data_IF_314497325254
#
_entry.id   IF_314497325254
#
_cell.length_a   1.000
_cell.length_b   1.000
_cell.length_c   1.000
_cell.angle_alpha   90.00
_cell.angle_beta   90.00
_cell.angle_gamma   90.00
#
_symmetry.space_group_name_H-M   'P 1'
#
loop_
_entity.id
_entity.type
_entity.pdbx_description
1 polymer ?
#
# COMPACT_ATOMS: atom_id res chain seq x y z
N UNK A 1 -18.70 4.05 66.75
CA UNK A 1 -17.68 4.97 65.57
C UNK A 1 -16.68 3.58 65.72
N UNK A 2 -16.31 3.11 64.48
CA UNK A 2 -16.05 3.37 63.00
C UNK A 2 -15.04 2.54 62.03
N UNK A 3 -15.03 1.21 62.48
CA UNK A 3 -14.14 0.67 61.62
C UNK A 3 -14.55 -0.40 60.00
N UNK A 4 -15.16 0.76 59.36
CA UNK A 4 -16.25 -0.08 57.81
C UNK A 4 -15.47 0.78 56.55
N UNK A 5 -14.33 1.54 56.60
CA UNK A 5 -14.15 2.43 55.43
C UNK A 5 -12.89 2.54 55.13
N UNK A 6 -11.89 1.77 54.87
CA UNK A 6 -10.67 1.99 54.33
C UNK A 6 -10.15 0.62 53.37
N UNK A 7 -10.92 0.06 53.28
CA UNK A 7 -10.53 -1.26 52.37
C UNK A 7 -11.12 -1.50 50.91
N UNK A 8 -11.37 -0.32 50.65
CA UNK A 8 -12.30 -0.37 48.86
C UNK A 8 -11.10 0.58 47.79
N UNK A 9 -10.36 1.50 48.46
CA UNK A 9 -9.42 2.51 47.37
C UNK A 9 -7.86 2.00 47.34
N UNK A 10 -7.59 0.53 47.60
CA UNK A 10 -6.23 0.00 47.12
C UNK A 10 -6.54 -0.93 46.22
N UNK A 11 -7.59 -1.15 45.97
CA UNK A 11 -7.93 -2.44 44.76
C UNK A 11 -7.45 -1.44 43.48
N UNK A 12 -7.62 -0.53 42.98
CA UNK A 12 -7.98 0.20 41.58
C UNK A 12 -6.58 0.74 40.98
N UNK A 13 -5.39 0.62 41.85
CA UNK A 13 -3.89 0.47 41.48
C UNK A 13 -3.43 -0.16 41.04
N UNK A 14 -3.77 -1.49 41.18
CA UNK A 14 -3.13 -2.56 40.57
C UNK A 14 -3.52 -3.56 39.44
N UNK A 15 -4.19 -2.66 38.66
CA UNK A 15 -4.58 -3.02 37.64
C UNK A 15 -3.80 -2.63 36.76
N UNK A 16 -3.53 -3.97 35.75
CA UNK A 16 -2.18 -3.12 34.78
C UNK A 16 -2.96 -2.52 33.77
N UNK A 17 -2.42 -1.39 33.53
CA UNK A 17 -3.14 -0.82 32.79
C UNK A 17 -3.40 -1.41 30.88
N UNK A 18 -4.87 -1.14 30.98
CA UNK A 18 -5.03 -2.48 29.47
C UNK A 18 -4.92 -1.30 28.48
N UNK A 19 -4.11 -1.74 27.80
CA UNK A 19 -3.45 -1.02 26.43
C UNK A 19 -4.44 -1.14 25.82
N UNK A 20 -5.63 -0.64 25.61
CA UNK A 20 -6.41 -0.74 24.22
C UNK A 20 -5.50 -0.84 23.02
N UNK A 21 -5.64 -1.53 22.00
CA UNK A 21 -5.15 -1.29 20.93
C UNK A 21 -6.44 -0.61 19.87
N UNK A 22 -5.49 0.44 19.39
CA UNK A 22 -6.50 1.87 18.38
C UNK A 22 -5.69 0.95 16.85
N UNK A 23 -6.85 1.61 16.16
CA UNK A 23 -6.49 1.66 14.59
C UNK A 23 -7.34 2.38 13.95
N UNK A 24 -6.93 2.98 12.71
CA UNK A 24 -7.98 3.75 12.36
C UNK A 24 -7.07 4.74 10.61
N UNK A 25 -7.25 5.19 10.35
CA UNK A 25 -6.98 5.80 8.97
C UNK A 25 -7.02 7.32 9.02
N UNK A 26 -5.48 8.04 8.88
CA UNK A 26 -5.37 9.50 8.84
C UNK A 26 -4.91 9.72 7.16
N UNK A 27 -5.90 11.02 7.26
CA UNK A 27 -5.47 11.63 5.88
C UNK A 27 -3.98 12.55 5.77
N UNK A 28 -3.33 11.83 4.71
CA UNK A 28 -2.49 12.76 3.94
C UNK A 28 -1.79 13.28 3.22
N UNK A 29 -2.62 13.32 2.16
CA UNK A 29 -2.78 14.13 1.03
C UNK A 29 -4.18 14.81 0.83
N UNK A 30 -4.53 15.94 0.50
CA UNK A 30 -5.70 16.76 -0.21
C UNK A 30 -5.64 17.03 -1.49
N UNK A 31 -6.70 17.00 -2.14
CA UNK A 31 -6.70 17.54 -3.55
C UNK A 31 -5.94 18.85 -4.03
N UNK A 32 -5.19 18.92 -4.83
CA UNK A 32 -4.26 20.28 -5.03
C UNK A 32 -3.08 20.57 -4.24
N UNK A 33 -2.82 20.00 -3.28
CA UNK A 33 -1.89 20.00 -1.62
C UNK A 33 -0.59 19.35 -2.64
N UNK A 34 0.73 20.32 -2.09
CA UNK A 34 1.86 18.94 -2.56
C UNK A 34 1.82 18.31 -1.37
N UNK A 35 2.30 17.29 -1.32
CA UNK A 35 2.73 16.05 -0.42
C UNK A 35 4.20 16.36 -0.49
N UNK A 36 4.87 16.56 0.68
CA UNK A 36 6.16 16.85 0.92
C UNK A 36 7.21 15.28 0.35
N UNK A 37 8.52 15.65 0.29
CA UNK A 37 8.92 14.36 0.17
C UNK A 37 9.02 13.50 1.60
N UNK A 38 8.99 12.23 2.27
CA UNK A 38 9.70 11.45 3.13
C UNK A 38 10.97 11.34 3.47
N UNK A 39 11.52 11.07 4.19
CA UNK A 39 12.44 10.52 4.42
C UNK A 39 12.86 8.94 4.90
N UNK A 40 13.57 8.29 3.59
CA UNK A 40 13.21 6.63 3.34
C UNK A 40 12.52 6.99 1.93
N UNK A 41 11.43 7.62 1.43
CA UNK A 41 11.55 7.14 0.50
C UNK A 41 11.92 7.33 -0.72
N UNK A 42 11.73 6.21 -2.39
CA UNK A 42 12.31 6.24 -3.22
C UNK A 42 12.37 7.08 -4.07
N UNK A 43 13.51 8.26 -4.46
CA UNK A 43 13.77 8.93 -5.70
C UNK A 43 12.55 8.72 -6.78
N UNK A 44 12.07 9.52 -7.04
CA UNK A 44 10.86 9.60 -8.13
C UNK A 44 9.38 9.09 -7.52
N UNK A 45 9.35 9.32 -6.31
CA UNK A 45 7.90 8.61 -5.53
C UNK A 45 7.01 9.83 -5.58
N UNK A 46 7.59 11.13 -5.01
CA UNK A 46 7.06 12.23 -4.91
C UNK A 46 6.60 12.94 -6.51
N UNK A 47 7.13 12.74 -7.66
CA UNK A 47 6.65 12.84 -8.89
C UNK A 47 5.23 11.87 -9.23
N UNK A 48 4.97 11.24 -8.46
CA UNK A 48 4.21 10.46 -9.01
C UNK A 48 2.71 10.82 -7.95
N UNK A 49 3.27 10.54 -6.62
CA UNK A 49 2.23 11.23 -4.98
C UNK A 49 1.73 12.54 -5.78
N UNK A 50 2.23 13.57 -6.16
CA UNK A 50 1.70 14.94 -6.56
C UNK A 50 1.70 15.29 -8.16
N UNK A 51 0.81 14.24 -8.80
CA UNK A 51 0.30 14.25 -10.08
C UNK A 51 -0.77 14.95 -10.26
N UNK A 52 -1.40 15.80 -11.27
CA UNK A 52 -2.57 16.23 -10.64
C UNK A 52 -3.92 15.32 -10.83
N UNK A 53 -3.72 14.09 -11.31
CA UNK A 53 -4.75 13.13 -10.85
C UNK A 53 -5.05 12.93 -9.73
N UNK A 54 -4.06 12.83 -8.63
CA UNK A 54 -4.44 12.50 -7.31
C UNK A 54 -5.25 13.24 -6.85
N UNK A 55 -6.45 12.55 -6.44
CA UNK A 55 -7.13 13.49 -5.21
C UNK A 55 -7.11 12.90 -3.56
N UNK A 56 -6.65 12.16 -3.29
CA UNK A 56 -6.77 12.05 -1.63
C UNK A 56 -5.52 11.01 -1.27
N UNK A 57 -5.27 11.16 -0.04
CA UNK A 57 -4.09 10.16 0.06
C UNK A 57 -4.29 9.95 1.86
N UNK A 58 -3.61 8.47 1.96
CA UNK A 58 -4.62 8.01 3.60
C UNK A 58 -2.97 7.21 4.13
N UNK A 59 -3.05 7.17 5.52
CA UNK A 59 -2.04 6.20 6.10
C UNK A 59 -2.80 5.76 7.08
N UNK A 60 -3.09 3.87 6.63
CA UNK A 60 -3.58 3.29 7.79
C UNK A 60 -2.76 3.32 9.38
N UNK A 61 -3.29 3.39 9.56
CA UNK A 61 -2.50 2.83 11.50
C UNK A 61 -3.16 2.30 12.18
N UNK A 62 -2.31 1.49 13.08
CA UNK A 62 -2.54 0.42 14.43
C UNK A 62 -1.63 0.60 15.10
N UNK A 63 -2.17 0.60 16.83
CA UNK A 63 -1.43 1.29 18.05
C UNK A 63 -0.20 0.24 17.89
N UNK A 64 1.37 0.75 17.92
CA UNK A 64 1.87 -0.87 17.96
C UNK A 64 2.51 -1.09 16.62
N UNK A 65 2.08 -0.54 15.77
CA UNK A 65 2.31 -1.09 14.04
C UNK A 65 3.38 0.20 13.76
N UNK A 66 4.15 0.09 12.22
CA UNK A 66 4.87 0.82 11.85
C UNK A 66 4.51 1.65 11.46
N UNK A 67 3.07 1.79 10.44
CA UNK A 67 2.53 2.76 10.38
C UNK A 67 2.95 3.04 8.78
N UNK A 68 3.43 2.43 8.38
CA UNK A 68 4.90 2.65 7.06
C UNK A 68 4.29 3.31 6.04
N UNK A 69 2.96 2.31 5.53
CA UNK A 69 2.37 2.54 4.17
C UNK A 69 1.43 3.56 3.96
N UNK A 70 1.87 4.40 3.05
CA UNK A 70 0.63 5.58 2.45
C UNK A 70 0.17 4.87 1.36
N UNK A 71 -1.21 5.53 1.07
CA UNK A 71 -1.82 5.09 -0.13
C UNK A 71 -2.66 6.34 -0.61
N UNK A 72 -2.46 6.32 -2.38
CA UNK A 72 -3.05 7.59 -2.51
C UNK A 72 -3.82 7.22 -3.93
N UNK A 73 -4.94 7.99 -3.90
CA UNK A 73 -5.95 7.73 -4.51
C UNK A 73 -6.09 8.63 -6.21
N UNK A 74 -6.26 8.11 -7.45
CA UNK A 74 -6.42 8.93 -9.04
C UNK A 74 -7.56 8.82 -9.05
N UNK A 75 -8.13 9.81 -10.09
CA UNK A 75 -8.98 9.78 -11.12
C UNK A 75 -8.87 10.00 -12.69
N UNK A 76 -8.64 9.26 -12.98
CA UNK A 76 -8.34 9.14 -14.75
C UNK A 76 -8.97 9.61 -15.76
N UNK A 77 -8.86 10.35 -16.83
CA UNK A 77 -9.48 11.17 -17.83
C UNK A 77 -9.56 10.11 -18.70
N UNK A 78 -8.57 9.42 -18.94
CA UNK A 78 -8.25 8.10 -19.95
C UNK A 78 -7.09 7.51 -20.05
N UNK A 79 -6.38 6.64 -20.68
CA UNK A 79 -5.30 6.23 -21.23
C UNK A 79 -4.10 6.90 -21.35
N UNK A 80 -4.68 8.21 -21.64
CA UNK A 80 -3.14 8.67 -21.59
C UNK A 80 -2.51 9.23 -19.86
N UNK A 81 -3.34 9.16 -19.01
CA UNK A 81 -3.15 10.16 -18.17
C UNK A 81 -2.61 8.26 -17.31
N UNK A 82 -3.37 7.29 -17.91
CA UNK A 82 -2.61 5.99 -16.93
C UNK A 82 -1.27 5.68 -17.36
N UNK A 83 -1.11 6.26 -18.64
CA UNK A 83 0.20 5.64 -19.03
C UNK A 83 0.96 6.89 -18.96
N UNK A 84 0.77 7.94 -18.33
CA UNK A 84 1.71 9.03 -17.89
C UNK A 84 2.19 8.59 -16.17
N UNK A 85 1.17 7.86 -15.25
CA UNK A 85 0.94 7.60 -14.30
C UNK A 85 2.00 6.48 -14.15
N UNK A 86 2.08 5.30 -15.01
CA UNK A 86 3.19 4.24 -15.19
C UNK A 86 4.03 4.39 -15.38
N UNK A 87 4.55 6.22 -16.67
CA UNK A 87 5.81 5.89 -16.62
C UNK A 87 6.42 6.73 -15.59
N UNK A 88 5.33 7.47 -14.42
CA UNK A 88 6.05 8.05 -13.52
C UNK A 88 6.15 7.00 -12.59
N UNK A 89 5.42 6.15 -12.57
CA UNK A 89 5.97 4.68 -11.52
C UNK A 89 7.12 4.28 -11.84
N UNK A 90 7.50 3.84 -13.05
CA UNK A 90 8.84 3.70 -14.42
C UNK A 90 9.95 4.68 -13.66
N UNK A 91 10.01 5.60 -13.14
CA UNK A 91 10.95 6.68 -13.26
C UNK A 91 11.32 6.45 -11.44
N UNK A 92 10.71 5.73 -10.70
CA UNK A 92 10.78 5.32 -9.32
C UNK A 92 12.15 5.03 -9.51
N UNK A 93 13.32 5.14 -8.49
CA UNK A 93 14.65 4.36 -8.59
C UNK A 93 14.28 3.28 -7.69
N UNK A 94 13.14 2.01 -7.89
CA UNK A 94 13.29 0.70 -6.80
C UNK A 94 12.29 -0.34 -7.92
N UNK A 95 12.53 -1.14 -7.28
CA UNK A 95 11.52 -2.08 -7.72
C UNK A 95 10.30 -1.86 -7.72
N UNK A 96 9.32 -1.94 -8.79
CA UNK A 96 8.23 -1.24 -8.82
C UNK A 96 7.21 -2.00 -9.32
N UNK A 97 6.13 -2.00 -9.16
CA UNK A 97 4.87 -3.09 -9.28
C UNK A 97 3.85 -2.64 -9.93
N UNK A 98 3.14 -2.95 -11.12
CA UNK A 98 1.71 -2.21 -11.66
C UNK A 98 1.17 -4.12 -11.63
N UNK A 99 0.03 -3.30 -10.80
CA UNK A 99 -0.63 -4.68 -10.46
C UNK A 99 -2.06 -4.15 -11.46
N UNK A 100 -3.03 -5.08 -11.89
CA UNK A 100 -4.06 -5.26 -12.65
C UNK A 100 -5.54 -5.73 -12.21
N UNK A 101 -6.24 -4.61 -11.46
CA UNK A 101 -7.18 -5.49 -10.43
C UNK A 101 -9.03 -4.85 -11.50
N UNK A 102 -9.62 -6.57 -12.04
CA UNK A 102 -10.73 -5.75 -12.69
C UNK A 102 -11.34 -5.34 -12.62
N UNK A 103 -11.66 -5.13 -10.88
CA UNK A 103 -12.77 -4.02 -10.84
C UNK A 103 -12.74 -2.85 -11.69
N UNK A 104 -14.06 -2.22 -11.09
CA UNK A 104 -14.29 -0.72 -12.39
C UNK A 104 -13.83 -0.10 -11.61
N UNK A 105 -13.05 0.16 -10.21
CA UNK A 105 -13.02 1.33 -9.19
C UNK A 105 -11.86 1.03 -8.13
N UNK A 106 -12.01 1.45 -7.38
CA UNK A 106 -11.16 1.25 -5.88
C UNK A 106 -12.16 1.00 -5.07
N UNK A 107 -12.19 -0.12 -4.19
CA UNK A 107 -13.67 -0.26 -3.51
C UNK A 107 -12.58 -0.23 -1.62
N UNK A 108 -11.42 0.05 -1.23
CA UNK A 108 -11.35 0.08 -0.12
C UNK A 108 -9.22 0.63 -0.43
N UNK A 109 -9.18 0.96 0.68
CA UNK A 109 -7.71 1.23 0.76
C UNK A 109 -7.15 0.62 2.40
N UNK A 110 -5.84 -0.08 1.77
CA UNK A 110 -5.55 -1.13 2.98
C UNK A 110 -7.03 -2.06 4.23
N UNK A 111 -6.95 -2.43 4.69
CA UNK A 111 -8.00 -2.81 6.01
C UNK A 111 -8.97 -1.56 6.81
N UNK A 112 -8.71 -0.73 6.78
CA UNK A 112 -9.31 0.26 7.90
C UNK A 112 -10.16 1.22 7.35
N UNK A 113 -10.15 1.52 5.58
CA UNK A 113 -10.90 2.59 4.76
C UNK A 113 -11.32 1.60 3.68
N UNK A 114 -12.35 1.82 4.11
CA UNK A 114 -14.12 1.33 2.91
C UNK A 114 -13.75 2.91 1.43
N UNK A 115 -13.98 1.95 0.10
CA UNK A 115 -14.43 3.41 -0.67
C UNK A 115 -16.22 3.25 -0.64
N UNK A 116 -16.81 4.24 -0.99
CA UNK A 116 -18.28 4.48 -1.45
C UNK A 116 -18.11 3.82 -3.01
N UNK A 117 -19.22 2.97 -3.39
CA UNK A 117 -19.26 2.64 -4.74
C UNK A 117 -19.56 4.06 -5.64
N UNK A 118 -19.13 3.78 -6.48
CA UNK A 118 -19.20 5.46 -7.58
C UNK A 118 -18.24 6.40 -7.75
N UNK A 119 -17.06 5.98 -6.72
CA UNK A 119 -16.13 7.16 -6.14
C UNK A 119 -14.78 6.88 -7.55
N UNK A 120 -15.03 6.88 -9.11
CA UNK A 120 -14.19 6.92 -9.64
C UNK A 120 -12.91 7.05 -9.79
N UNK A 121 -12.63 6.50 -8.74
CA UNK A 121 -11.23 6.47 -8.70
C UNK A 121 -10.75 5.24 -9.47
N UNK A 122 -9.95 5.40 -10.58
CA UNK A 122 -9.50 4.16 -11.29
C UNK A 122 -7.92 3.50 -11.07
N UNK A 123 -7.57 4.26 -10.38
CA UNK A 123 -5.85 4.37 -9.76
C UNK A 123 -5.78 3.92 -8.11
N UNK A 124 -4.67 2.85 -7.59
CA UNK A 124 -4.39 3.21 -6.33
C UNK A 124 -2.60 3.41 -6.00
N UNK A 125 -2.23 3.96 -5.73
CA UNK A 125 -0.88 3.87 -5.67
C UNK A 125 -0.56 3.69 -3.63
N UNK A 126 0.45 2.46 -3.49
CA UNK A 126 0.90 2.57 -2.50
C UNK A 126 2.28 2.57 -2.23
N UNK A 127 2.75 3.11 -1.00
CA UNK A 127 3.91 3.29 -0.94
C UNK A 127 4.12 2.87 0.36
N UNK A 128 5.36 1.86 0.96
CA UNK A 128 6.01 1.64 2.10
C UNK A 128 7.02 2.38 2.29
N UNK A 129 7.36 2.68 3.38
CA UNK A 129 9.09 3.54 4.05
C UNK A 129 9.85 2.46 5.09
N UNK A 130 10.86 1.96 4.05
CA UNK A 130 11.34 0.71 4.48
C UNK A 130 12.51 1.22 6.47
N UNK A 131 12.64 2.61 6.04
CA UNK A 131 13.09 3.19 7.30
C UNK A 131 12.73 3.55 8.48
N UNK A 132 10.93 3.46 8.29
CA UNK A 132 9.98 3.42 9.31
C UNK A 132 10.20 2.25 9.92
N UNK A 133 10.03 1.33 9.29
CA UNK A 133 10.34 -0.26 9.66
C UNK A 133 11.24 -0.66 10.55
N UNK A 134 12.67 -0.07 9.83
CA UNK A 134 14.16 -0.32 10.15
C UNK A 134 14.11 0.45 11.86
N UNK A 135 13.28 1.67 12.13
CA UNK A 135 13.51 2.81 13.35
C UNK A 135 12.24 2.44 14.25
N UNK A 136 11.51 1.57 14.18
CA UNK A 136 10.33 0.64 15.13
C UNK A 136 11.16 -0.66 15.30
N UNK A 137 11.96 -1.23 14.54
CA UNK A 137 12.77 -2.34 14.98
C UNK A 137 13.78 -2.28 15.80
N UNK A 138 14.71 -1.29 15.04
CA UNK A 138 15.80 -0.76 15.84
C UNK A 138 15.26 -0.10 18.01
N UNK A 139 13.94 0.55 17.82
CA UNK A 139 13.74 0.81 19.10
C UNK A 139 13.27 -0.57 19.98
N UNK A 140 11.99 -1.32 19.11
CA UNK A 140 12.18 -2.63 19.81
C UNK A 140 13.34 -3.84 20.26
N UNK A 141 14.20 -3.57 19.57
CA UNK A 141 15.45 -4.20 20.05
C UNK A 141 15.96 -3.81 21.25
N UNK A 142 16.64 -2.54 21.20
CA UNK A 142 17.00 -2.06 22.45
C UNK A 142 15.77 -2.09 23.62
N UNK A 143 14.38 -1.93 23.48
CA UNK A 143 13.68 -2.16 24.74
C UNK A 143 13.63 -3.78 25.16
N UNK A 144 14.26 -4.74 24.52
CA UNK A 144 14.19 -5.76 24.71
C UNK A 144 15.45 -6.47 25.49
N UNK A 145 17.09 -5.43 25.33
CA UNK A 145 17.68 -5.37 26.05
C UNK A 145 18.13 -4.99 27.54
N UNK A 146 16.88 -4.61 27.53
CA UNK A 146 16.90 -4.22 29.27
C UNK A 146 16.48 -5.36 29.73
N UNK A 147 17.10 -5.58 31.47
CA UNK A 147 16.78 -6.67 31.92
C UNK A 147 15.30 -6.90 32.77
N UNK A 148 14.55 -7.95 32.58
CA UNK A 148 13.13 -8.33 32.93
C UNK A 148 12.10 -8.22 31.41
N UNK A 149 12.74 -7.83 30.96
CA UNK A 149 11.95 -7.65 29.48
C UNK A 149 11.83 -9.32 28.26
N UNK A 150 10.97 -10.63 28.99
CA UNK A 150 11.24 -11.46 28.30
C UNK A 150 9.96 -11.60 27.00
N UNK A 151 10.52 -10.78 25.64
CA UNK A 151 9.33 -10.62 24.79
C UNK A 151 10.19 -12.08 24.14
N UNK A 152 9.20 -13.15 23.74
CA UNK A 152 9.59 -13.96 22.70
C UNK A 152 10.43 -13.63 21.53
N UNK A 153 10.99 -14.44 21.01
CA UNK A 153 11.74 -14.71 19.56
C UNK A 153 11.99 -13.70 18.86
N UNK A 154 13.30 -12.97 18.22
CA UNK A 154 13.31 -11.81 17.77
C UNK A 154 12.79 -12.27 15.74
N UNK A 155 12.32 -11.38 15.70
CA UNK A 155 12.65 -11.29 14.17
C UNK A 155 14.05 -11.45 13.84
N UNK A 156 14.48 -12.23 13.01
CA UNK A 156 15.58 -11.82 12.77
C UNK A 156 16.58 -10.89 11.99
N UNK A 157 15.71 -10.33 11.23
CA UNK A 157 15.45 -9.10 10.66
C UNK A 157 14.05 -7.97 10.34
N UNK A 158 14.25 -6.63 10.31
CA UNK A 158 13.29 -5.80 10.13
C UNK A 158 12.16 -6.40 8.77
N UNK A 159 10.62 -6.73 8.30
CA UNK A 159 10.17 -7.30 7.52
C UNK A 159 10.64 -5.86 5.83
N UNK A 160 10.74 -6.36 4.89
CA UNK A 160 10.54 -5.56 3.68
C UNK A 160 9.74 -4.68 3.58
N UNK A 161 9.72 -2.94 3.56
CA UNK A 161 8.37 -2.17 2.82
C UNK A 161 7.87 -2.84 1.81
N UNK A 162 6.61 -2.58 1.83
CA UNK A 162 5.77 -2.23 0.72
C UNK A 162 6.22 -1.82 -0.47
N UNK A 163 6.65 -2.80 -1.66
CA UNK A 163 7.84 -1.50 -2.91
C UNK A 163 6.49 -0.96 -3.21
N UNK A 164 6.58 0.50 -4.09
CA UNK A 164 5.60 1.55 -4.60
C UNK A 164 5.35 0.02 -5.35
N UNK A 165 3.59 0.42 -5.48
CA UNK A 165 2.73 -0.58 -6.11
C UNK A 165 1.69 0.58 -6.82
N UNK A 166 2.03 0.15 -8.23
CA UNK A 166 0.48 1.01 -8.86
C UNK A 166 -0.76 0.24 -9.16
N UNK A 167 -1.95 -0.11 -8.44
CA UNK A 167 -2.58 -0.36 -8.88
C UNK A 167 -3.89 0.25 -9.91
N UNK A 168 -3.94 -0.68 -11.20
CA UNK A 168 -5.21 -0.04 -11.96
C UNK A 168 -6.41 -0.69 -12.33
N UNK A 169 -7.29 -0.22 -11.86
CA UNK A 169 -8.68 -0.61 -11.98
C UNK A 169 -9.39 -0.75 -14.17
N UNK A 170 -8.98 -2.06 -14.01
CA UNK A 170 -9.00 -1.64 -15.62
C UNK A 170 -10.32 -2.22 -15.99
N UNK A 171 -11.16 -2.88 -15.06
CA UNK A 171 -12.44 -2.39 -15.66
C UNK A 171 -13.39 -1.14 -15.57
N UNK A 172 -12.55 -0.14 -15.24
CA UNK A 172 -13.22 1.52 -15.25
C UNK A 172 -12.82 2.10 -16.69
N UNK A 173 -13.78 2.62 -17.24
CA UNK A 173 -14.17 2.86 -18.73
C UNK A 173 -13.18 4.25 -19.07
N UNK A 174 -12.77 4.67 -18.43
CA UNK A 174 -10.91 5.46 -18.51
C UNK A 174 -10.17 4.54 -19.27
N UNK A 175 -10.17 3.04 -18.66
CA UNK A 175 -9.19 2.25 -18.82
C UNK A 175 -9.29 1.12 -20.21
N UNK A 176 -8.11 1.59 -21.18
CA UNK A 176 -8.13 0.78 -22.35
C UNK A 176 -7.14 -0.01 -22.31
N UNK A 177 -6.94 -1.25 -21.84
CA UNK A 177 -5.63 -2.17 -21.50
C UNK A 177 -5.09 -2.38 -22.64
N UNK A 178 -5.91 -2.28 -23.72
CA UNK A 178 -4.74 -2.61 -25.25
C UNK A 178 -4.04 -1.35 -25.67
N UNK A 179 -4.08 -0.05 -24.58
CA UNK A 179 -3.13 1.57 -25.07
C UNK A 179 -2.22 1.49 -24.24
N UNK A 180 -2.32 0.35 -23.07
CA UNK A 180 -0.87 0.67 -22.39
C UNK A 180 0.19 0.20 -22.42
N UNK A 181 1.29 1.25 -22.78
CA UNK A 181 2.76 1.72 -22.76
C UNK A 181 2.93 1.23 -21.18
N UNK A 182 3.45 -0.03 -20.71
CA UNK A 182 3.93 -0.73 -19.58
C UNK A 182 5.43 -0.69 -20.04
N UNK A 183 6.67 0.03 -19.35
CA UNK A 183 7.59 -0.18 -19.82
C UNK A 183 8.02 -1.82 -19.21
N UNK A 184 9.39 -2.39 -19.56
CA UNK A 184 9.52 -3.82 -19.75
C UNK A 184 10.45 -4.21 -18.05
N UNK A 185 11.11 -3.14 -17.65
CA UNK A 185 11.38 -2.75 -15.81
C UNK A 185 10.19 -2.59 -14.83
N UNK A 186 9.03 -2.74 -15.40
CA UNK A 186 7.87 -2.43 -14.18
C UNK A 186 7.51 -4.19 -14.27
N UNK A 187 7.36 -4.50 -12.97
CA UNK A 187 6.94 -5.80 -12.84
C UNK A 187 5.34 -5.93 -12.88
N UNK A 188 4.68 -6.75 -13.73
CA UNK A 188 3.39 -6.82 -13.98
C UNK A 188 2.42 -7.74 -13.13
N UNK A 189 1.57 -7.73 -12.60
CA UNK A 189 0.83 -8.81 -12.04
C UNK A 189 -0.63 -8.89 -11.92
N UNK A 190 -1.60 -9.70 -11.73
CA UNK A 190 -2.89 -9.51 -11.67
C UNK A 190 -3.42 -9.48 -10.58
N UNK A 191 -4.11 -8.86 -10.23
CA UNK A 191 -4.96 -8.99 -8.65
C UNK A 191 -6.23 -9.02 -8.86
N UNK A 192 -6.45 -10.43 -9.27
CA UNK A 192 -7.93 -10.91 -9.55
C UNK A 192 -8.47 -12.10 -7.89
N UNK A 193 -8.72 -11.46 -7.67
CA UNK A 193 -9.96 -11.83 -6.21
C UNK A 193 -10.09 -13.44 -6.76
N UNK A 194 -9.77 -14.31 -5.86
CA UNK A 194 -10.37 -15.89 -6.34
C UNK A 194 -11.64 -16.38 -6.64
N UNK A 195 -12.88 -15.67 -5.68
CA UNK A 195 -13.80 -16.10 -5.81
C UNK A 195 -14.51 -15.10 -7.16
N UNK A 196 -13.60 -13.98 -7.88
CA UNK A 196 -13.75 -13.31 -9.22
C UNK A 196 -13.69 -14.66 -10.27
N UNK A 197 -12.73 -15.07 -10.11
CA UNK A 197 -12.22 -16.24 -11.03
C UNK A 197 -13.53 -16.71 -12.15
N UNK A 198 -14.41 -17.32 -11.57
CA UNK A 198 -15.57 -18.40 -12.30
C UNK A 198 -16.96 -17.34 -12.97
N UNK A 199 -17.09 -16.25 -12.69
CA UNK A 199 -18.23 -15.71 -13.39
C UNK A 199 -17.60 -14.89 -14.56
N UNK A 200 -19.22 -15.02 -15.61
CA UNK A 200 -19.19 -15.07 -16.99
C UNK A 200 -18.43 -13.90 -18.03
N UNK A 201 -18.86 -12.58 -17.44
CA UNK A 201 -18.54 -11.31 -17.49
C UNK A 201 -16.52 -10.94 -17.22
N UNK A 202 -16.48 -11.48 -16.15
CA UNK A 202 -15.37 -11.42 -15.55
C UNK A 202 -13.73 -12.24 -16.60
N UNK A 203 -14.56 -13.36 -17.53
CA UNK A 203 -13.85 -13.83 -17.81
C UNK A 203 -13.21 -13.23 -19.14
N UNK A 204 -13.83 -12.44 -19.85
CA UNK A 204 -12.96 -11.73 -21.05
C UNK A 204 -11.77 -10.76 -20.89
N UNK A 205 -12.13 -10.17 -19.34
CA UNK A 205 -10.81 -9.28 -18.91
C UNK A 205 -9.85 -9.79 -18.05
N UNK A 206 -10.39 -11.20 -17.30
CA UNK A 206 -9.47 -11.35 -16.92
C UNK A 206 -8.30 -11.95 -17.89
N UNK A 207 -9.10 -12.71 -19.18
CA UNK A 207 -7.98 -12.80 -20.62
C UNK A 207 -7.17 -12.07 -20.53
N UNK A 208 -7.83 -10.73 -21.04
CA UNK A 208 -6.97 -9.98 -21.08
C UNK A 208 -5.80 -9.33 -19.95
N UNK A 209 -6.22 -9.32 -19.16
CA UNK A 209 -5.50 -9.31 -17.84
C UNK A 209 -4.55 -10.43 -18.27
N UNK A 210 -4.71 -11.24 -17.67
CA UNK A 210 -3.73 -12.99 -18.17
C UNK A 210 -2.84 -12.69 -18.82
N UNK A 211 -3.12 -11.94 -20.73
CA UNK A 211 -2.59 -12.15 -21.65
C UNK A 211 -1.59 -10.75 -21.37
N UNK A 212 -2.24 -9.82 -20.78
CA UNK A 212 -0.78 -8.78 -20.81
C UNK A 212 -0.17 -9.06 -20.00
N UNK A 213 -0.13 -9.88 -19.12
CA UNK A 213 0.75 -9.89 -17.69
C UNK A 213 1.90 -10.94 -18.54
N UNK A 214 1.17 -12.25 -19.14
CA UNK A 214 1.80 -13.41 -19.81
C UNK A 214 2.95 -12.40 -20.90
N UNK A 215 2.62 -11.72 -21.27
CA UNK A 215 3.46 -10.56 -22.18
C UNK A 215 4.43 -10.03 -21.78
N UNK A 216 3.85 -9.52 -20.93
CA UNK A 216 5.21 -8.49 -19.67
C UNK A 216 6.17 -9.49 -19.23
N UNK A 217 6.10 -10.59 -18.71
CA UNK A 217 6.69 -12.00 -18.66
C UNK A 217 7.72 -12.54 -19.34
N UNK A 218 7.45 -12.80 -20.43
CA UNK A 218 8.15 -12.89 -21.39
C UNK A 218 8.87 -12.19 -21.76
N UNK A 219 8.78 -10.98 -21.83
CA UNK A 219 9.90 -9.32 -22.02
C UNK A 219 10.63 -9.31 -20.83
N UNK A 220 10.31 -9.59 -19.78
CA UNK A 220 11.28 -9.62 -18.34
C UNK A 220 11.81 -10.49 -18.46
N UNK A 221 11.90 -12.17 -18.64
CA UNK A 221 12.96 -12.99 -19.40
C UNK A 221 13.69 -13.11 -20.71
N UNK A 222 13.68 -11.86 -21.63
CA UNK A 222 14.08 -11.77 -22.45
C UNK A 222 15.24 -10.32 -22.53
N UNK A 223 16.29 -10.45 -21.59
CA UNK A 223 17.68 -10.47 -22.57
C UNK A 223 18.14 -11.77 -22.53
N UNK A 224 18.16 -12.78 -23.23
CA UNK A 224 19.40 -13.78 -23.58
C UNK A 224 20.85 -12.64 -23.17
N UNK A 225 21.34 -13.42 -23.12
CA UNK A 225 22.81 -12.70 -23.07
C UNK A 225 23.05 -11.32 -22.36
N UNK A 226 23.57 -11.16 -21.17
CA UNK A 226 24.85 -10.19 -20.54
C UNK A 226 25.81 -11.30 -19.96
N UNK A 227 26.86 -12.05 -20.72
CA UNK A 227 28.04 -12.51 -19.93
C UNK A 227 29.11 -10.98 -20.22
N UNK A 228 29.45 -10.81 -18.96
CA UNK A 228 30.78 -10.64 -18.77
C UNK A 228 30.54 -10.68 -17.31
#
# INVERSE_FOLDING_TARGET
MTLRTLLFVTAILTSPPTLFAMSGSRPVAWPGQPVPSDRGWPAGAVELINDPARTEGWNPWFSGWPNDVHYYVFKLSDSVDANRLIQRLAAIRTNVHLKLNPAREAGALAFTTRMKPGNSHAAVFSLGNQRVLDELFAQRSRARSVPGNSASQPAARPAAALPPTFTLYVGHPSIDLSKLGIPDHVNVSADIPEAARNGEPAHVIFQAINALVAKHKIKQKSPADLPK
#
